data_IF_141116711968
#
_entry.id   IF_141116711968
#
_cell.length_a   1.000
_cell.length_b   1.000
_cell.length_c   1.000
_cell.angle_alpha   90.00
_cell.angle_beta   90.00
_cell.angle_gamma   90.00
#
_symmetry.space_group_name_H-M   'P 1'
#
loop_
_entity.id
_entity.type
_entity.pdbx_description
1 polymer ?
#
# COMPACT_ATOMS: atom_id res chain seq x y z
N UNK A 1 6.55 -6.52 8.79
CA UNK A 1 6.82 -6.33 7.44
C UNK A 1 7.06 -7.30 6.86
N UNK A 2 6.89 -8.43 5.92
CA UNK A 2 7.19 -9.69 5.34
C UNK A 2 8.27 -9.28 4.33
N UNK A 3 8.59 -8.22 3.64
CA UNK A 3 9.45 -8.25 2.03
C UNK A 3 10.31 -7.55 2.73
N UNK A 4 12.08 -7.93 3.37
CA UNK A 4 12.71 -7.13 3.26
C UNK A 4 13.38 -6.34 1.71
N UNK A 5 13.86 -5.28 2.06
CA UNK A 5 13.87 -4.12 0.40
C UNK A 5 15.72 -4.61 0.34
N UNK A 6 15.98 -6.10 0.06
CA UNK A 6 17.24 -6.30 -0.93
C UNK A 6 17.29 -6.34 -1.78
N UNK A 7 17.90 -5.34 -1.94
CA UNK A 7 17.98 -4.77 -3.74
C UNK A 7 19.62 -4.41 -4.10
N UNK A 8 19.84 -5.11 -5.61
CA UNK A 8 21.08 -4.91 -6.48
C UNK A 8 20.33 -4.23 -7.41
N UNK A 9 20.90 -2.94 -7.81
CA UNK A 9 20.44 -2.83 -9.16
C UNK A 9 22.08 -1.94 -9.50
N UNK A 10 22.19 -3.02 -10.91
CA UNK A 10 23.91 -2.66 -11.51
C UNK A 10 23.93 -1.47 -11.21
N UNK A 11 24.94 -0.94 -11.72
CA UNK A 11 25.68 1.33 -11.24
C UNK A 11 24.19 2.00 -11.12
N UNK A 12 23.09 1.62 -9.89
CA UNK A 12 22.04 2.41 -9.12
C UNK A 12 22.36 1.67 -8.11
N UNK A 13 21.07 1.50 -7.30
CA UNK A 13 20.73 1.39 -5.39
C UNK A 13 21.26 -0.10 -5.38
N UNK A 14 21.88 -0.11 -4.13
CA UNK A 14 21.92 -0.80 -3.13
C UNK A 14 21.62 -0.96 -2.09
N UNK A 15 20.69 -1.70 -1.46
CA UNK A 15 20.35 -1.85 -0.55
C UNK A 15 19.54 -3.17 0.57
N UNK A 16 20.22 -3.32 1.56
CA UNK A 16 20.44 -4.65 2.19
C UNK A 16 19.57 -4.57 3.49
N UNK A 17 18.35 -4.15 3.48
CA UNK A 17 17.65 -4.43 4.94
C UNK A 17 17.75 -5.45 5.47
N UNK A 18 17.87 -6.82 5.55
CA UNK A 18 18.41 -8.03 5.89
C UNK A 18 19.41 -8.22 6.97
N UNK A 19 20.51 -7.21 6.81
CA UNK A 19 21.59 -7.05 7.31
C UNK A 19 21.28 -6.14 8.61
N UNK A 20 19.78 -5.84 8.84
CA UNK A 20 19.71 -5.46 10.51
C UNK A 20 18.00 -5.69 10.55
N UNK A 21 17.64 -5.82 10.03
CA UNK A 21 15.85 -6.21 10.05
C UNK A 21 15.40 -8.03 10.08
N UNK A 22 14.80 -8.60 10.88
CA UNK A 22 14.13 -10.16 10.59
C UNK A 22 13.06 -9.59 9.43
N UNK A 23 12.71 -10.29 8.83
CA UNK A 23 11.24 -10.48 7.82
C UNK A 23 10.30 -11.26 9.14
N UNK A 24 8.68 -10.30 9.20
CA UNK A 24 7.87 -11.06 9.50
C UNK A 24 7.26 -12.10 8.34
N UNK A 25 6.34 -13.14 9.02
CA UNK A 25 5.34 -14.58 8.55
C UNK A 25 4.35 -14.75 8.52
N UNK A 26 3.85 -13.66 8.34
CA UNK A 26 2.24 -13.08 8.20
C UNK A 26 2.23 -11.62 7.90
N UNK A 27 0.70 -11.74 6.87
CA UNK A 27 -0.40 -10.75 7.00
C UNK A 27 -0.89 -10.16 8.26
N UNK A 28 -0.89 -8.49 8.29
CA UNK A 28 -1.49 -8.26 9.72
C UNK A 28 -2.87 -7.53 9.26
N UNK A 29 -3.34 -8.62 10.01
CA UNK A 29 -5.18 -8.06 9.65
C UNK A 29 -5.42 -7.63 11.31
N UNK A 30 -6.08 -6.65 11.84
CA UNK A 30 -6.57 -6.41 12.91
C UNK A 30 -8.07 -5.94 12.99
N UNK A 31 -9.31 -6.33 13.79
CA UNK A 31 -10.36 -6.06 14.17
C UNK A 31 -10.54 -4.35 14.84
N UNK A 32 -11.12 -3.64 14.24
CA UNK A 32 -11.65 -1.94 15.02
C UNK A 32 -13.14 -2.50 14.60
N UNK A 33 -13.29 -0.85 15.71
CA UNK A 33 -14.69 -0.34 15.73
C UNK A 33 -15.31 0.18 14.32
N UNK A 34 -14.48 0.48 13.44
CA UNK A 34 -15.23 0.86 11.89
C UNK A 34 -14.81 -0.64 11.07
N UNK A 35 -14.48 -1.89 11.27
CA UNK A 35 -14.02 -3.48 10.99
C UNK A 35 -12.66 -3.63 10.75
N UNK A 36 -12.66 -4.60 10.30
CA UNK A 36 -11.14 -5.25 9.89
C UNK A 36 -10.48 -3.78 9.07
N UNK A 37 -8.71 -3.90 9.19
CA UNK A 37 -7.89 -2.87 8.35
C UNK A 37 -6.61 -3.62 8.68
N UNK A 38 -6.10 -3.58 7.81
CA UNK A 38 -4.63 -3.93 7.23
C UNK A 38 -3.42 -3.03 7.59
N UNK A 39 -2.24 -3.60 7.80
CA UNK A 39 -1.30 -3.03 7.97
C UNK A 39 0.18 -3.99 7.24
N UNK A 40 0.70 -2.79 6.11
CA UNK A 40 1.68 -3.07 5.48
C UNK A 40 2.62 -2.30 5.36
N UNK A 41 3.82 -2.85 5.09
CA UNK A 41 5.56 -1.45 5.11
C UNK A 41 6.36 -1.34 3.19
N UNK A 42 6.50 -0.30 3.44
CA UNK A 42 6.99 0.00 2.37
C UNK A 42 7.18 -0.86 1.22
N UNK A 43 8.18 -1.83 0.89
CA UNK A 43 8.31 -2.78 0.11
C UNK A 43 7.30 -3.73 -0.26
N UNK A 44 6.24 -4.25 0.92
CA UNK A 44 5.21 -5.01 1.08
C UNK A 44 4.36 -4.78 -0.45
N UNK A 45 3.99 -3.15 -0.27
CA UNK A 45 2.90 -2.90 -1.13
C UNK A 45 3.35 -3.59 -2.50
N UNK A 46 4.51 -3.89 -2.70
CA UNK A 46 4.87 -4.24 -4.16
C UNK A 46 4.43 -5.92 -5.05
N UNK A 47 4.10 -5.90 -3.71
CA UNK A 47 3.40 -7.45 -3.68
C UNK A 47 1.98 -7.86 -3.59
N UNK A 48 1.49 -7.82 -5.05
CA UNK A 48 -0.04 -7.95 -5.26
C UNK A 48 -1.16 -9.20 -3.89
N UNK A 49 -0.20 -10.67 -4.25
CA UNK A 49 -0.37 -11.13 -3.24
C UNK A 49 -0.96 -10.99 -1.83
N UNK A 50 0.09 -10.12 -1.61
CA UNK A 50 0.06 -9.74 0.16
C UNK A 50 -1.21 -8.50 0.86
N UNK A 51 -1.33 -7.96 -0.30
CA UNK A 51 -2.35 -6.89 -0.24
C UNK A 51 -3.93 -7.64 -0.30
N UNK A 52 -3.86 -8.63 -1.69
CA UNK A 52 -5.09 -9.45 -1.72
C UNK A 52 -5.32 -10.47 -0.63
N UNK A 53 -4.10 -11.12 0.46
CA UNK A 53 -4.33 -11.56 1.36
C UNK A 53 -5.34 -10.86 2.44
N UNK A 54 -5.02 -10.09 2.58
CA UNK A 54 -5.52 -9.51 3.54
C UNK A 54 -6.60 -8.46 3.12
N UNK A 55 -7.46 -8.53 1.77
CA UNK A 55 -8.46 -8.36 1.55
C UNK A 55 -9.25 -9.35 1.54
N UNK A 56 -9.04 -10.27 1.73
CA UNK A 56 -9.60 -12.00 1.43
C UNK A 56 -10.05 -11.95 3.22
N UNK A 57 -8.88 -11.59 3.96
CA UNK A 57 -8.98 -11.81 5.74
C UNK A 57 -9.91 -10.81 6.25
N UNK A 58 -10.22 -9.60 5.15
CA UNK A 58 -12.30 -9.00 5.32
C UNK A 58 -11.54 -7.47 6.01
N UNK A 59 -10.29 -7.28 5.34
CA UNK A 59 -9.29 -5.69 5.66
C UNK A 59 -10.54 -4.83 4.14
N UNK A 60 -10.57 -3.93 5.34
CA UNK A 60 -11.57 -2.56 4.46
C UNK A 60 -10.53 -1.40 4.20
N UNK A 61 -9.35 -1.44 4.57
CA UNK A 61 -8.39 -0.52 4.39
C UNK A 61 -7.07 -1.00 5.11
N UNK A 62 -6.08 -0.56 4.40
CA UNK A 62 -5.20 -0.91 4.36
C UNK A 62 -3.81 0.30 4.74
N UNK A 63 -3.29 -0.02 5.71
CA UNK A 63 -2.27 1.20 6.43
C UNK A 63 -0.79 1.02 5.76
N UNK A 64 -0.44 2.33 4.82
CA UNK A 64 1.15 1.82 4.78
C UNK A 64 1.93 2.62 4.88
N UNK A 65 2.74 2.45 5.72
CA UNK A 65 4.27 3.81 6.08
C UNK A 65 5.06 3.41 5.53
N UNK A 66 5.52 4.08 4.14
CA UNK A 66 6.34 3.40 3.28
C UNK A 66 7.05 5.17 2.83
N UNK A 67 8.30 4.84 2.25
CA UNK A 67 9.66 6.07 1.78
C UNK A 67 10.08 5.09 0.65
N UNK A 68 9.43 5.51 -0.52
CA UNK A 68 10.05 5.45 -1.74
C UNK A 68 11.19 6.55 -1.96
N UNK A 69 11.70 5.96 -2.92
CA UNK A 69 12.97 7.38 -2.88
C UNK A 69 12.75 7.91 -4.88
N UNK A 70 13.70 9.05 -4.91
CA UNK A 70 13.64 9.89 -6.21
C UNK A 70 13.31 8.88 -7.31
N UNK A 71 13.58 7.75 -7.79
CA UNK A 71 13.59 7.05 -8.60
C UNK A 71 12.41 6.46 -8.96
N UNK A 72 12.02 5.79 -7.78
CA UNK A 72 10.56 4.66 -7.75
C UNK A 72 9.58 5.44 -7.84
N UNK A 73 9.50 6.58 -6.69
CA UNK A 73 8.94 7.61 -6.37
C UNK A 73 7.23 7.89 -7.61
N UNK A 74 7.84 8.39 -8.08
CA UNK A 74 7.16 9.27 -9.13
C UNK A 74 6.82 8.32 -10.87
N UNK A 75 7.18 7.06 -10.61
CA UNK A 75 6.74 6.25 -11.21
C UNK A 75 6.25 4.88 -11.00
N UNK A 76 6.27 4.88 -9.57
CA UNK A 76 5.28 3.52 -9.01
C UNK A 76 4.62 3.83 -7.46
N UNK A 77 4.81 4.99 -6.95
CA UNK A 77 4.22 5.47 -5.87
C UNK A 77 2.49 5.49 -5.86
N UNK A 78 2.19 6.64 -6.47
CA UNK A 78 0.66 6.35 -7.15
C UNK A 78 0.08 5.30 -8.06
N UNK A 79 0.53 4.86 -8.70
CA UNK A 79 0.40 3.52 -9.77
C UNK A 79 -0.27 2.57 -8.67
N UNK A 80 1.16 2.12 -7.64
CA UNK A 80 0.49 0.88 -7.09
C UNK A 80 -0.37 1.10 -5.86
N UNK A 81 -0.45 2.13 -5.13
CA UNK A 81 -1.82 2.79 -4.19
C UNK A 81 -2.81 2.53 -4.99
N UNK A 82 -3.20 2.78 -6.36
CA UNK A 82 -4.29 2.86 -7.16
C UNK A 82 -4.44 1.63 -6.97
N UNK A 83 -3.48 0.59 -7.85
CA UNK A 83 -4.04 -0.61 -8.57
C UNK A 83 -3.96 -1.26 -7.05
N UNK A 84 -3.81 -1.26 -6.26
CA UNK A 84 -3.63 -2.22 -4.96
C UNK A 84 -5.36 -1.63 -4.35
N UNK A 85 -5.96 -0.77 -4.41
CA UNK A 85 -6.95 -0.20 -4.05
C UNK A 85 -8.22 -0.48 -5.14
N UNK A 86 -7.71 -1.10 -5.91
CA UNK A 86 -8.87 -1.28 -7.04
C UNK A 86 -8.84 -3.03 -7.54
N UNK A 87 -7.33 -3.55 -6.98
CA UNK A 87 -7.58 -5.07 -7.60
C UNK A 87 -8.47 -5.40 -5.99
N UNK A 88 -8.26 -4.90 -5.10
CA UNK A 88 -8.82 -5.41 -3.73
C UNK A 88 -10.04 -4.81 -3.18
N UNK A 89 -10.49 -3.59 -4.18
CA UNK A 89 -11.97 -2.72 -3.89
C UNK A 89 -11.73 -2.18 -2.45
N UNK A 90 -10.69 -1.94 -1.56
CA UNK A 90 -10.46 -1.67 -0.19
C UNK A 90 -9.90 0.06 -0.70
N UNK A 91 -9.74 0.56 0.62
CA UNK A 91 -9.59 2.07 1.24
C UNK A 91 -7.37 1.78 0.93
N UNK A 92 -6.41 2.29 0.13
CA UNK A 92 -5.59 1.93 0.74
C UNK A 92 -4.51 3.70 0.74
N UNK A 93 -4.34 3.55 2.15
CA UNK A 93 -3.72 4.93 3.03
C UNK A 93 -1.80 4.67 3.09
N UNK A 94 -1.59 5.62 2.11
CA UNK A 94 0.08 5.71 2.29
C UNK A 94 0.33 6.89 2.96
N UNK A 95 1.54 6.59 4.02
CA UNK A 95 2.03 7.80 4.86
C UNK A 95 3.65 7.98 4.65
N UNK A 96 3.85 8.67 4.08
CA UNK A 96 5.26 9.12 3.67
C UNK A 96 6.06 10.25 4.50
N UNK A 97 7.33 9.90 4.52
CA UNK A 97 7.96 11.23 4.77
C UNK A 97 8.08 12.31 4.43
N UNK A 98 8.06 13.76 4.76
CA UNK A 98 8.35 14.82 3.82
C UNK A 98 10.13 14.66 3.35
N UNK A 99 9.97 15.30 1.79
CA UNK A 99 11.62 15.39 1.65
C UNK A 99 12.31 16.01 2.27
N UNK A 100 13.60 15.83 2.76
CA UNK A 100 14.65 16.05 3.06
C UNK A 100 15.66 16.13 1.80
N UNK A 101 16.11 17.01 1.21
CA UNK A 101 16.75 17.09 0.09
C UNK A 101 18.38 16.67 0.96
N UNK A 102 18.73 17.26 2.18
CA UNK A 102 20.35 16.44 2.84
C UNK A 102 20.19 15.33 3.45
N UNK A 103 19.14 14.42 3.37
CA UNK A 103 19.12 13.19 4.05
C UNK A 103 19.85 12.15 2.86
N UNK A 104 21.03 10.84 3.67
CA UNK A 104 21.06 10.30 3.10
C UNK A 104 19.96 9.45 2.41
N UNK A 105 19.21 9.49 2.79
CA UNK A 105 18.06 9.09 1.75
C UNK A 105 16.66 10.26 1.57
N UNK A 106 16.81 10.15 -0.22
CA UNK A 106 15.55 11.22 -0.15
C UNK A 106 14.08 10.69 -0.64
N UNK A 107 13.53 10.70 0.22
CA UNK A 107 12.18 10.05 0.26
C UNK A 107 11.54 11.13 -0.96
N UNK A 108 10.64 10.68 -1.72
CA UNK A 108 9.46 10.86 -2.79
C UNK A 108 8.63 11.91 -1.85
N UNK A 109 8.04 11.37 -0.75
CA UNK A 109 6.91 12.09 -0.08
C UNK A 109 5.36 11.74 -0.47
N UNK A 110 4.53 12.83 -0.58
CA UNK A 110 3.68 12.39 -1.31
C UNK A 110 1.87 11.40 -0.60
N UNK A 111 2.63 11.47 0.52
CA UNK A 111 1.37 10.78 1.57
C UNK A 111 -0.03 10.71 0.68
N UNK A 112 -0.99 9.51 0.49
CA UNK A 112 -1.86 9.05 -0.15
C UNK A 112 -3.23 8.47 0.44
N UNK A 113 -4.40 8.97 -0.39
CA UNK A 113 -5.27 8.22 -0.14
C UNK A 113 -6.26 7.49 -1.29
N UNK A 114 -6.21 6.60 -1.68
CA UNK A 114 -7.07 5.99 -2.36
C UNK A 114 -8.34 5.11 -2.50
N UNK A 115 -9.29 5.39 -2.66
CA UNK A 115 -10.43 4.69 -2.55
C UNK A 115 -10.73 3.48 -3.40
N UNK A 116 -12.07 2.74 -2.96
CA UNK A 116 -12.35 0.97 -3.71
C UNK A 116 -12.61 0.94 -5.20
N UNK A 117 -12.56 2.27 -5.79
CA UNK A 117 -12.42 2.64 -7.53
C UNK A 117 -11.03 2.72 -8.09
N UNK A 118 -10.31 2.81 -7.13
CA UNK A 118 -8.66 3.33 -7.77
C UNK A 118 -8.12 4.86 -7.75
N UNK A 119 -9.42 5.20 -7.33
CA UNK A 119 -9.11 7.12 -7.58
C UNK A 119 -8.49 7.91 -6.60
N UNK A 120 -7.48 8.50 -6.30
CA UNK A 120 -6.54 9.19 -5.66
C UNK A 120 -7.88 10.27 -5.04
N UNK A 121 -8.26 9.81 -3.72
CA UNK A 121 -9.21 10.89 -2.97
C UNK A 121 -8.35 12.12 -2.53
N UNK A 122 -7.28 12.10 -2.17
CA UNK A 122 -6.07 12.69 -1.25
C UNK A 122 -5.34 12.76 -1.52
N UNK A 123 -3.64 13.39 -1.94
CA UNK A 123 -2.51 13.51 -1.63
C UNK A 123 -1.82 15.10 -1.30
N UNK A 124 -0.72 14.46 -0.68
CA UNK A 124 -0.22 15.62 -0.25
C UNK A 124 1.34 16.00 -1.63
N UNK A 125 1.82 16.95 -1.31
CA UNK A 125 2.89 17.34 -2.14
C UNK A 125 4.37 16.31 -1.44
N UNK A 126 5.57 17.09 -1.79
CA UNK A 126 6.46 16.57 -1.12
C UNK A 126 7.08 17.06 0.62
N UNK A 127 6.05 18.71 0.78
CA UNK A 127 6.05 19.12 2.15
C UNK A 127 6.11 18.10 3.25
N UNK A 128 6.21 18.56 4.52
CA UNK A 128 5.01 18.35 5.59
C UNK A 128 4.33 18.76 5.61
N UNK A 129 3.22 17.77 5.93
CA UNK A 129 1.26 18.42 6.34
C UNK A 129 0.68 17.11 6.88
N UNK A 130 -0.28 17.60 7.32
CA UNK A 130 -1.53 16.59 7.59
C UNK A 130 -2.29 16.27 7.10
N UNK A 131 -2.98 15.33 5.80
CA UNK A 131 -3.31 14.53 5.33
C UNK A 131 -5.28 14.18 5.82
N UNK A 132 -5.92 15.12 5.89
CA UNK A 132 -6.94 14.33 7.09
C UNK A 132 -8.31 13.92 5.53
N UNK A 133 -9.31 12.59 5.26
CA UNK A 133 -10.06 12.49 4.60
C UNK A 133 -11.03 11.62 5.01
N UNK A 134 -12.20 11.73 4.86
CA UNK A 134 -13.88 11.23 5.55
C UNK A 134 -12.98 9.58 4.37
N UNK A 135 -13.79 8.55 5.37
CA UNK A 135 -13.94 7.75 4.28
C UNK A 135 -15.18 6.50 4.77
N UNK A 136 -15.66 6.43 3.35
CA UNK A 136 -17.09 6.04 3.35
C UNK A 136 -17.46 4.72 3.26
N UNK A 137 -17.47 3.80 4.06
CA UNK A 137 -17.15 1.81 4.45
C UNK A 137 -18.60 1.73 3.22
N UNK A 138 -19.42 2.36 3.57
CA UNK A 138 -21.04 1.82 2.59
C UNK A 138 -20.29 2.11 1.03
N UNK A 139 -19.38 2.99 0.53
CA UNK A 139 -18.97 3.44 -0.77
C UNK A 139 -18.15 1.87 -1.32
N UNK A 140 -17.63 1.22 -0.34
CA UNK A 140 -16.87 -0.16 -0.38
C UNK A 140 -17.66 -1.25 -1.00
N UNK A 141 -18.91 -1.22 0.26
CA UNK A 141 -19.82 -2.53 -0.58
C UNK A 141 -20.39 -2.45 -1.40
N UNK A 142 -20.83 -0.91 -1.77
CA UNK A 142 -21.95 -0.46 -3.11
C UNK A 142 -20.82 -1.08 -4.33
N UNK A 143 -19.94 -0.65 -4.57
CA UNK A 143 -18.80 -0.96 -5.50
C UNK A 143 -18.36 -2.57 -5.83
N UNK A 144 -18.05 -3.23 -4.77
CA UNK A 144 -18.09 -4.65 -4.46
C UNK A 144 -19.35 -5.71 -4.92
N UNK A 145 -20.55 -4.89 -4.71
CA UNK A 145 -21.69 -5.09 -5.83
C UNK A 145 -22.12 -5.10 -6.84
N UNK A 146 -21.34 -3.84 -6.94
CA UNK A 146 -21.64 -3.16 -8.84
C UNK A 146 -20.68 -3.91 -9.52
N UNK A 147 -19.46 -4.38 -9.23
CA UNK A 147 -18.23 -4.78 -9.66
C UNK A 147 -17.49 -5.77 -8.97
N UNK A 148 -18.31 -7.02 -8.64
CA UNK A 148 -17.75 -8.18 -7.40
C UNK A 148 -16.69 -9.05 -7.94
N UNK A 149 -15.49 -8.09 -8.17
CA UNK A 149 -14.18 -8.70 -8.29
C UNK A 149 -13.71 -10.05 -7.31
N UNK A 150 -14.02 -9.93 -6.19
CA UNK A 150 -13.72 -10.31 -5.23
C UNK A 150 -14.41 -11.74 -5.36
N UNK A 151 -15.64 -11.21 -5.28
CA UNK A 151 -16.06 -12.67 -5.76
C UNK A 151 -16.19 -13.79 -7.01
N UNK A 152 -15.97 -13.44 -8.21
CA UNK A 152 -15.90 -13.50 -9.59
C UNK A 152 -14.58 -14.22 -9.19
N UNK A 153 -13.39 -14.34 -8.73
CA UNK A 153 -12.07 -14.86 -8.60
C UNK A 153 -12.58 -16.54 -8.59
N UNK A 154 -11.50 -16.94 -9.62
CA UNK A 154 -11.76 -18.74 -9.57
C UNK A 154 -10.34 -19.12 -8.68
N UNK A 155 -10.05 -18.82 -7.45
CA UNK A 155 -9.19 -19.75 -6.73
C UNK A 155 -8.58 -21.00 -7.10
N UNK A 156 -9.46 -21.47 -7.37
CA UNK A 156 -8.56 -23.37 -8.67
C UNK A 156 -7.73 -22.88 -9.57
N UNK A 157 -7.09 -21.67 -10.56
CA UNK A 157 -6.52 -21.43 -11.23
C UNK A 157 -5.58 -20.48 -11.03
N UNK A 158 -5.40 -20.34 -9.42
CA UNK A 158 -4.64 -19.42 -8.83
C UNK A 158 -3.62 -20.75 -8.43
N UNK A 159 -2.56 -20.83 -8.86
CA UNK A 159 -1.11 -21.59 -8.44
C UNK A 159 -0.03 -20.38 -7.83
N UNK A 160 -0.41 -19.78 -6.39
CA UNK A 160 0.42 -19.39 -5.54
C UNK A 160 0.79 -20.07 -5.00
#
# INVERSE_FOLDING_TARGET
KAHLFDINVKNGQYFKESDTLTSGDHATVFDTEFGKMGVMICYDIRFPEFARTMALDGARMIFVPAAFNMTTGPAHWELTFRARALDNQIYMLGCAPARDTQAGYISWGHSIVTDPWGKVMKQLDEKEGILIEEIDLDREDQIREQLPLLKHRKSEMYHL
#
